data_IF_091921004000
#
_entry.id   IF_091921004000
#
_cell.length_a   1.000
_cell.length_b   1.000
_cell.length_c   1.000
_cell.angle_alpha   90.00
_cell.angle_beta   90.00
_cell.angle_gamma   90.00
#
_symmetry.space_group_name_H-M   'P 1'
#
loop_
_entity.id
_entity.type
_entity.pdbx_description
1 polymer ?
#
# COMPACT_ATOMS: atom_id res chain seq x y z
N UNK A 1 4.81 3.19 28.06
CA UNK A 1 3.90 2.92 26.26
C UNK A 1 3.61 3.86 25.37
N UNK A 2 4.22 4.05 24.44
CA UNK A 2 3.55 5.53 24.02
C UNK A 2 2.37 5.36 22.79
N UNK A 3 0.90 5.74 23.08
CA UNK A 3 -0.21 5.50 22.50
C UNK A 3 0.28 5.01 20.75
N UNK A 4 -0.73 4.09 19.92
CA UNK A 4 -0.37 3.81 18.91
C UNK A 4 -2.09 4.32 17.94
N UNK A 5 -2.07 5.39 16.99
CA UNK A 5 -2.93 5.64 16.25
C UNK A 5 -2.61 5.72 15.06
N UNK A 6 -3.98 5.44 14.16
CA UNK A 6 -3.97 4.89 12.57
C UNK A 6 -4.19 6.47 11.93
N UNK A 7 -3.81 6.94 11.60
CA UNK A 7 -3.95 8.26 10.59
C UNK A 7 -4.67 8.55 9.44
N UNK A 8 -4.37 7.26 8.41
CA UNK A 8 -4.88 7.41 6.90
C UNK A 8 -5.29 6.14 6.42
N UNK A 9 -5.65 5.77 5.46
CA UNK A 9 -6.40 4.24 4.88
C UNK A 9 -6.65 5.13 3.56
N UNK A 10 -5.79 3.89 2.31
CA UNK A 10 -6.26 3.56 1.37
C UNK A 10 -6.07 2.12 0.42
N UNK A 11 -7.03 2.11 -0.37
CA UNK A 11 -6.69 0.62 -1.50
C UNK A 11 -7.24 1.03 -2.62
N UNK A 12 -6.80 -0.14 -3.19
CA UNK A 12 -6.93 0.02 -4.43
C UNK A 12 -8.87 -0.71 -5.14
N UNK A 13 -9.20 -0.63 -5.60
CA UNK A 13 -10.37 -1.17 -6.08
C UNK A 13 -9.92 -3.14 -5.96
N UNK A 14 -11.02 -4.09 -6.35
CA UNK A 14 -10.98 -5.38 -5.62
C UNK A 14 -11.09 -5.66 -7.37
N UNK A 15 -10.27 -6.54 -8.46
CA UNK A 15 -10.70 -6.74 -9.35
C UNK A 15 -11.18 -8.19 -9.54
N UNK A 16 -11.83 -8.96 -10.03
CA UNK A 16 -12.31 -10.24 -10.53
C UNK A 16 -10.99 -10.92 -11.20
N UNK A 17 -10.64 -12.00 -10.68
CA UNK A 17 -9.77 -13.13 -11.36
C UNK A 17 -10.08 -13.13 -13.03
N UNK A 18 -9.31 -12.50 -13.93
CA UNK A 18 -8.85 -12.76 -14.99
C UNK A 18 -9.31 -10.76 -15.35
N UNK A 19 -9.75 -10.33 -14.49
CA UNK A 19 -10.49 -9.08 -14.46
C UNK A 19 -9.81 -7.97 -14.53
N UNK A 20 -10.24 -6.31 -14.38
CA UNK A 20 -9.32 -5.08 -14.41
C UNK A 20 -8.04 -4.90 -13.81
N UNK A 21 -7.45 -6.14 -13.21
CA UNK A 21 -6.35 -5.71 -12.34
C UNK A 21 -5.33 -6.72 -12.71
N UNK A 22 -5.57 -7.53 -13.88
CA UNK A 22 -4.98 -8.95 -14.31
C UNK A 22 -3.48 -8.73 -15.04
N UNK A 23 -3.44 -7.67 -15.62
CA UNK A 23 -2.53 -7.42 -16.44
C UNK A 23 -1.34 -6.47 -15.58
N UNK A 24 -1.49 -6.29 -14.13
CA UNK A 24 -0.87 -5.03 -13.27
C UNK A 24 -0.12 -6.16 -12.12
N UNK A 25 1.16 -6.40 -12.45
CA UNK A 25 1.98 -6.85 -11.26
C UNK A 25 1.72 -6.58 -9.87
N UNK A 26 1.96 -7.81 -9.06
CA UNK A 26 1.76 -7.63 -7.90
C UNK A 26 2.36 -6.85 -7.25
N UNK A 27 3.74 -6.61 -7.27
CA UNK A 27 4.56 -5.31 -6.62
C UNK A 27 4.21 -3.53 -7.41
N UNK A 28 4.08 -3.55 -8.33
CA UNK A 28 3.54 -2.81 -8.86
C UNK A 28 2.30 -2.21 -8.35
N UNK A 29 1.08 -3.07 -8.23
CA UNK A 29 -0.26 -3.08 -7.45
C UNK A 29 -0.41 -3.13 -5.99
N UNK A 30 0.91 -3.55 -5.25
CA UNK A 30 1.36 -3.16 -4.04
C UNK A 30 1.55 -1.77 -3.57
N UNK A 31 2.28 -1.14 -4.63
CA UNK A 31 2.98 0.42 -4.70
C UNK A 31 2.01 1.07 -5.13
N UNK A 32 0.47 1.16 -5.53
CA UNK A 32 -0.56 2.00 -5.93
C UNK A 32 -1.05 2.93 -4.27
N UNK A 33 -0.97 1.98 -3.16
CA UNK A 33 -1.42 2.70 -2.21
C UNK A 33 -0.57 3.40 -1.34
N UNK A 34 0.55 2.75 -1.76
CA UNK A 34 1.88 4.05 -1.06
C UNK A 34 2.17 5.67 -1.60
N UNK A 35 1.88 4.65 -3.39
CA UNK A 35 2.24 6.47 -3.31
C UNK A 35 0.99 7.21 -3.52
N UNK A 36 -0.17 6.92 -3.54
CA UNK A 36 -2.00 7.67 -2.84
C UNK A 36 -1.75 8.19 -1.49
N UNK A 37 -1.01 7.09 -0.60
CA UNK A 37 -0.68 7.58 0.80
C UNK A 37 0.57 9.01 0.80
N UNK A 38 1.20 9.08 0.18
CA UNK A 38 3.00 9.92 0.04
C UNK A 38 1.83 10.96 -0.81
N UNK A 39 1.07 10.82 -1.56
CA UNK A 39 0.20 12.44 -2.15
C UNK A 39 -0.42 12.90 -1.42
N UNK A 40 -1.37 12.00 -0.66
CA UNK A 40 -2.58 12.74 0.57
C UNK A 40 -1.72 13.32 1.65
N UNK A 41 -0.70 13.21 1.91
CA UNK A 41 -0.03 13.45 3.02
C UNK A 41 1.29 14.28 2.96
N UNK A 42 1.64 15.39 2.31
CA UNK A 42 2.84 15.68 1.73
C UNK A 42 2.94 16.72 2.79
N UNK A 43 3.00 16.96 4.38
CA UNK A 43 3.37 17.10 5.46
C UNK A 43 4.38 15.89 6.37
N UNK A 44 4.06 14.67 5.75
CA UNK A 44 4.55 13.51 6.57
C UNK A 44 6.24 13.33 5.56
N UNK A 45 7.27 13.53 7.05
CA UNK A 45 8.64 13.29 6.39
C UNK A 45 8.79 11.66 6.37
N UNK A 46 9.05 11.42 5.27
CA UNK A 46 8.87 9.95 4.57
C UNK A 46 9.97 9.07 4.78
N UNK A 47 11.39 10.12 4.46
CA UNK A 47 12.34 9.24 5.05
C UNK A 47 11.98 8.98 7.01
N UNK A 48 11.51 9.18 7.26
CA UNK A 48 11.43 8.61 8.81
C UNK A 48 10.32 7.77 9.22
N UNK A 49 9.95 6.96 8.13
CA UNK A 49 9.34 5.97 8.21
C UNK A 49 10.08 4.67 8.52
N UNK A 50 10.07 4.10 9.90
CA UNK A 50 10.88 2.43 10.14
C UNK A 50 10.90 1.70 9.53
N UNK A 51 9.25 1.05 9.15
CA UNK A 51 9.42 -0.20 9.10
C UNK A 51 8.00 0.10 7.94
N UNK A 52 8.11 -0.87 6.40
CA UNK A 52 7.08 -0.88 5.49
C UNK A 52 6.54 -2.85 5.72
N UNK A 53 5.12 -3.15 6.32
CA UNK A 53 5.18 -4.26 6.44
C UNK A 53 4.10 -4.17 5.68
N UNK A 54 3.78 -5.67 4.63
CA UNK A 54 3.10 -5.96 3.59
C UNK A 54 2.78 -7.80 4.08
N UNK A 55 1.50 -7.66 4.07
CA UNK A 55 1.01 -9.39 4.15
C UNK A 55 0.84 -9.79 2.74
N UNK A 56 1.47 -11.06 2.32
CA UNK A 56 1.20 -11.46 0.60
C UNK A 56 1.43 -13.03 0.83
N UNK A 57 -0.25 -13.66 0.82
CA UNK A 57 -0.15 -15.16 1.22
C UNK A 57 0.82 -16.09 -0.04
N UNK A 58 0.68 -15.71 -1.20
CA UNK A 58 1.64 -16.79 -2.12
C UNK A 58 3.18 -16.29 -2.04
N UNK A 59 3.70 -14.99 -2.02
CA UNK A 59 4.54 -14.16 -2.39
C UNK A 59 5.75 -14.77 -3.73
N UNK A 60 5.29 -15.40 -4.50
CA UNK A 60 5.25 -16.03 -5.93
C UNK A 60 4.45 -14.88 -6.77
N UNK A 61 5.66 -14.01 -7.60
CA UNK A 61 5.14 -13.09 -8.97
C UNK A 61 6.16 -12.93 -9.17
#
# INVERSE_FOLDING_TARGET
MTDAYICDYVRTPIGRFGGSLSSVRADDLAAVPLRALIARNPGVDWEAVDDAIFGCANQAG
#
